data_IF_703479077006
#
_entry.id   IF_703479077006
#
_cell.length_a   1.000
_cell.length_b   1.000
_cell.length_c   1.000
_cell.angle_alpha   90.00
_cell.angle_beta   90.00
_cell.angle_gamma   90.00
#
_symmetry.space_group_name_H-M   'P 1'
#
loop_
_entity.id
_entity.type
_entity.pdbx_description
1 polymer ?
#
# COMPACT_ATOMS: atom_id res chain seq x y z
N UNK A 1 -12.98 -3.99 11.32
CA UNK A 1 -14.60 -4.37 11.16
C UNK A 1 -14.19 -4.74 13.15
N UNK A 2 -15.49 -3.76 13.26
CA UNK A 2 -15.56 -3.43 14.95
C UNK A 2 -14.50 -1.90 15.46
N UNK A 3 -13.14 -2.15 15.25
CA UNK A 3 -12.38 -0.86 15.68
C UNK A 3 -13.16 -0.07 15.09
N UNK A 4 -13.03 0.42 14.06
CA UNK A 4 -14.28 1.50 13.20
C UNK A 4 -15.08 1.49 13.19
N UNK A 5 -16.18 1.03 13.52
CA UNK A 5 -17.67 1.06 14.22
C UNK A 5 -17.48 1.57 15.78
N UNK A 6 -16.80 1.29 16.72
CA UNK A 6 -16.42 2.13 18.35
C UNK A 6 -16.01 3.10 17.77
N UNK A 7 -14.91 3.41 16.51
CA UNK A 7 -14.25 4.79 16.44
C UNK A 7 -15.01 5.89 15.97
N UNK A 8 -16.11 5.03 15.23
CA UNK A 8 -17.32 6.07 14.81
C UNK A 8 -18.25 6.45 15.70
N UNK A 9 -18.85 5.66 16.53
CA UNK A 9 -19.36 5.84 17.71
C UNK A 9 -18.52 7.12 18.85
N UNK A 10 -17.41 6.70 18.84
CA UNK A 10 -16.82 7.42 19.98
C UNK A 10 -16.68 8.91 19.28
N UNK A 11 -16.88 8.85 17.83
CA UNK A 11 -16.60 10.62 17.27
C UNK A 11 -17.96 11.43 17.15
N UNK A 12 -19.15 10.69 17.26
CA UNK A 12 -20.41 11.09 17.64
C UNK A 12 -20.77 11.44 18.58
N UNK A 13 -20.18 11.18 19.89
CA UNK A 13 -20.66 11.31 21.50
C UNK A 13 -19.83 12.14 22.16
N UNK A 14 -18.64 12.95 21.39
CA UNK A 14 -17.45 13.85 21.57
C UNK A 14 -18.05 15.14 20.57
N UNK A 15 -18.58 14.87 19.69
CA UNK A 15 -19.17 15.55 18.89
C UNK A 15 -20.54 16.47 19.80
N UNK A 16 -21.32 15.42 19.99
CA UNK A 16 -22.53 15.61 20.48
C UNK A 16 -22.23 16.81 22.10
N UNK A 17 -21.43 16.12 22.79
CA UNK A 17 -20.70 16.83 24.20
C UNK A 17 -20.86 18.38 24.29
N UNK A 18 -20.24 18.55 23.22
CA UNK A 18 -19.50 20.10 22.86
C UNK A 18 -20.90 20.85 22.43
N UNK A 19 -21.53 20.79 22.26
CA UNK A 19 -23.37 21.28 22.18
C UNK A 19 -24.12 21.85 23.00
N UNK A 20 -23.68 21.08 24.49
CA UNK A 20 -24.28 21.14 25.72
C UNK A 20 -23.86 22.59 26.24
N UNK A 21 -22.72 22.47 25.86
CA UNK A 21 -21.74 23.93 26.86
C UNK A 21 -21.97 25.42 25.86
N UNK A 22 -22.52 25.79 25.94
CA UNK A 22 -23.13 27.18 25.25
C UNK A 22 -24.34 27.43 25.31
N UNK A 23 -24.34 27.48 26.84
CA UNK A 23 -25.75 28.79 26.72
C UNK A 23 -25.61 29.87 28.13
N UNK A 24 -25.69 31.12 27.93
CA UNK A 24 -24.94 32.32 28.21
C UNK A 24 -25.80 32.34 29.49
N UNK A 25 -24.83 32.50 30.89
CA UNK A 25 -25.61 32.45 32.01
C UNK A 25 -26.02 34.35 32.70
N UNK A 26 -27.03 34.37 32.91
CA UNK A 26 -27.73 35.99 33.15
C UNK A 26 -27.08 36.23 34.90
N UNK A 27 -26.82 36.84 35.37
CA UNK A 27 -25.99 37.36 36.59
C UNK A 27 -27.38 37.80 36.97
N UNK A 28 -27.06 37.65 38.61
CA UNK A 28 -27.72 39.71 39.26
C UNK A 28 -26.55 39.55 40.38
N UNK A 29 -26.90 41.27 40.81
CA UNK A 29 -26.28 41.90 42.04
C UNK A 29 -26.09 41.49 43.53
N UNK A 30 -25.30 41.86 44.10
CA UNK A 30 -24.95 42.70 45.25
C UNK A 30 -24.11 42.66 46.54
N UNK A 31 -23.77 44.00 46.88
CA UNK A 31 -22.83 44.89 48.07
C UNK A 31 -22.10 43.67 49.05
N UNK A 32 -21.43 44.74 50.12
CA UNK A 32 -19.84 44.60 49.95
C UNK A 32 -19.54 44.14 51.09
N UNK A 33 -18.09 44.55 51.37
CA UNK A 33 -16.87 44.69 52.94
C UNK A 33 -17.15 43.66 53.86
N UNK A 34 -15.46 43.44 54.52
CA UNK A 34 -14.27 44.10 54.62
C UNK A 34 -13.07 43.37 55.06
N UNK A 35 -11.94 43.47 54.74
CA UNK A 35 -10.67 43.71 55.23
C UNK A 35 -10.21 42.10 56.05
N UNK A 36 -8.71 41.47 55.62
CA UNK A 36 -7.62 41.86 56.59
C UNK A 36 -6.25 41.13 56.05
N UNK A 37 -5.50 41.76 56.66
CA UNK A 37 -3.98 41.86 55.89
C UNK A 37 -2.63 40.53 55.73
N UNK A 38 -1.50 40.40 55.51
CA UNK A 38 -0.61 39.72 55.58
C UNK A 38 -0.19 38.17 55.07
N UNK A 39 0.40 38.07 54.07
CA UNK A 39 1.78 37.53 54.05
C UNK A 39 2.26 37.15 52.98
N UNK A 40 3.45 38.30 52.83
CA UNK A 40 3.93 38.02 51.96
C UNK A 40 5.39 36.81 51.75
N UNK A 41 5.98 36.02 51.55
CA UNK A 41 6.98 35.22 51.44
C UNK A 41 8.19 35.59 50.08
N UNK A 42 8.82 35.84 50.09
CA UNK A 42 9.94 35.65 49.04
C UNK A 42 10.47 34.37 48.60
N UNK A 43 9.94 33.50 47.20
CA UNK A 43 10.60 32.52 47.08
C UNK A 43 11.33 33.00 45.82
N UNK A 44 12.51 32.36 45.91
CA UNK A 44 13.79 32.41 44.75
C UNK A 44 13.76 32.45 43.36
N UNK A 45 13.98 32.83 42.45
CA UNK A 45 13.94 32.94 41.33
C UNK A 45 14.69 31.46 40.90
N UNK A 46 14.29 30.47 40.88
CA UNK A 46 14.75 29.22 40.12
C UNK A 46 14.21 29.82 38.24
N UNK A 47 15.59 29.52 37.66
CA UNK A 47 15.40 29.81 36.29
C UNK A 47 15.17 28.60 35.58
N UNK A 48 13.76 28.25 35.37
CA UNK A 48 12.98 27.46 34.63
C UNK A 48 13.52 27.36 33.10
N UNK A 49 14.65 26.50 33.08
CA UNK A 49 14.97 26.36 31.72
C UNK A 49 13.68 26.01 31.00
N UNK A 50 13.54 26.98 29.52
CA UNK A 50 12.08 26.83 28.73
C UNK A 50 12.40 25.21 28.26
N UNK A 51 11.09 24.79 28.60
CA UNK A 51 10.72 23.41 27.65
C UNK A 51 10.92 23.91 26.45
N UNK A 52 11.22 23.01 25.40
CA UNK A 52 11.48 23.22 23.62
C UNK A 52 10.08 23.25 23.62
N UNK A 53 9.61 24.47 22.93
CA UNK A 53 8.33 24.51 22.32
C UNK A 53 8.13 23.99 21.58
N UNK A 54 6.68 22.83 22.02
CA UNK A 54 6.83 21.90 20.63
C UNK A 54 6.23 22.53 19.28
N UNK A 55 7.54 22.26 18.54
CA UNK A 55 6.94 22.47 17.32
C UNK A 55 5.43 22.54 16.75
N UNK A 56 4.70 23.26 16.96
CA UNK A 56 3.04 22.97 16.18
C UNK A 56 3.22 22.77 14.46
N UNK A 57 1.84 21.59 13.98
CA UNK A 57 2.07 21.31 13.28
C UNK A 57 1.18 22.79 12.57
N UNK A 58 1.87 23.27 10.81
CA UNK A 58 1.51 24.01 10.16
C UNK A 58 0.70 23.65 8.98
N UNK A 59 -0.40 24.15 8.54
CA UNK A 59 -1.15 23.57 7.26
C UNK A 59 -1.75 24.14 6.90
N UNK A 60 -1.30 24.61 5.34
CA UNK A 60 0.08 24.12 4.33
C UNK A 60 0.76 24.72 4.68
N UNK A 61 1.99 23.56 5.10
CA UNK A 61 3.83 24.23 5.10
C UNK A 61 4.08 23.14 4.16
N UNK A 62 5.12 22.93 3.92
CA UNK A 62 5.79 22.35 2.50
C UNK A 62 7.33 21.92 3.36
N UNK A 63 7.42 20.32 4.03
CA UNK A 63 8.89 19.82 4.48
C UNK A 63 9.44 18.98 3.84
N UNK A 64 10.73 19.07 3.82
CA UNK A 64 12.12 18.21 2.97
C UNK A 64 12.52 17.15 3.99
N UNK A 65 12.36 17.73 5.09
CA UNK A 65 12.65 16.53 6.62
C UNK A 65 11.81 16.90 7.59
N UNK A 66 12.21 15.97 8.27
CA UNK A 66 11.06 15.64 9.55
C UNK A 66 11.29 16.52 10.51
N UNK A 67 10.35 18.31 10.94
CA UNK A 67 10.46 19.38 10.87
C UNK A 67 8.86 19.97 11.78
N UNK A 68 8.28 19.19 11.77
CA UNK A 68 6.71 19.38 12.05
C UNK A 68 6.19 18.71 13.41
N UNK A 69 7.19 18.18 14.47
CA UNK A 69 6.55 17.45 15.64
C UNK A 69 6.01 15.90 15.64
N UNK A 70 5.46 16.02 16.14
CA UNK A 70 4.93 14.42 15.99
C UNK A 70 3.42 13.97 15.67
N UNK A 71 3.27 13.24 15.29
CA UNK A 71 2.33 12.96 14.16
C UNK A 71 1.27 12.49 14.87
N UNK A 72 0.26 13.06 15.51
CA UNK A 72 -0.91 12.16 16.30
C UNK A 72 -1.60 10.87 15.26
N UNK A 73 -2.63 10.43 15.91
CA UNK A 73 -3.38 9.45 15.37
C UNK A 73 -4.42 9.85 14.65
N UNK A 74 -4.98 10.98 15.64
CA UNK A 74 -6.00 12.18 14.96
C UNK A 74 -5.23 13.48 15.27
N UNK A 75 -5.88 14.05 14.38
CA UNK A 75 -5.55 15.86 14.43
C UNK A 75 -6.80 16.96 14.25
N UNK A 76 -6.48 17.63 14.80
CA UNK A 76 -8.05 18.33 14.49
C UNK A 76 -7.21 19.94 13.90
N UNK A 77 -7.60 19.97 12.70
CA UNK A 77 -7.64 21.40 11.75
C UNK A 77 -8.75 22.07 11.88
N UNK A 78 -8.80 23.48 11.98
CA UNK A 78 -9.29 24.86 11.68
C UNK A 78 -9.44 24.77 10.07
N UNK A 79 -10.55 24.65 9.47
CA UNK A 79 -10.11 25.38 8.02
C UNK A 79 -11.51 26.48 7.77
N UNK A 80 -11.62 27.53 8.04
CA UNK A 80 -12.43 28.74 8.05
C UNK A 80 -12.93 28.65 9.52
N UNK A 81 -14.64 28.54 9.88
CA UNK A 81 -14.94 28.72 10.63
C UNK A 81 -15.31 27.28 11.21
N UNK A 82 -14.92 25.99 10.26
CA UNK A 82 -15.20 24.87 10.31
C UNK A 82 -13.92 24.19 11.33
N UNK A 83 -14.46 22.97 11.90
CA UNK A 83 -13.13 22.38 12.84
C UNK A 83 -13.49 20.88 12.35
N UNK A 84 -12.52 20.67 11.62
CA UNK A 84 -12.18 19.13 11.10
C UNK A 84 -10.83 17.90 12.20
N UNK A 85 -12.05 17.24 12.45
CA UNK A 85 -11.49 15.80 13.40
C UNK A 85 -10.75 14.68 12.04
N UNK A 86 -9.48 14.42 11.67
CA UNK A 86 -9.43 13.43 10.96
C UNK A 86 -8.06 12.55 10.87
N UNK A 87 -7.63 11.73 10.67
CA UNK A 87 -6.48 11.17 10.34
C UNK A 87 -5.68 11.72 9.04
N UNK A 88 -4.26 12.44 10.05
CA UNK A 88 -2.96 13.27 9.21
C UNK A 88 -2.92 12.09 8.28
N UNK A 89 -2.14 12.84 7.36
CA UNK A 89 -1.59 11.98 6.23
C UNK A 89 -0.60 12.90 5.99
N UNK A 90 0.69 12.51 5.43
CA UNK A 90 2.08 12.82 4.47
C UNK A 90 1.59 12.76 3.13
N UNK A 91 1.50 14.17 2.66
CA UNK A 91 1.30 14.01 0.76
C UNK A 91 2.30 14.42 0.29
N UNK A 92 2.69 13.17 -0.64
CA UNK A 92 3.90 13.41 -1.70
C UNK A 92 3.23 14.93 -2.55
N UNK A 93 4.10 15.55 -2.14
CA UNK A 93 4.40 16.57 -3.82
C UNK A 93 5.19 16.50 -4.50
N UNK A 94 6.67 15.54 -4.47
CA UNK A 94 7.35 15.24 -5.82
C UNK A 94 8.87 15.56 -5.25
N UNK A 95 9.17 17.01 -4.46
CA UNK A 95 10.19 17.91 -4.10
C UNK A 95 9.96 17.83 -2.75
N UNK A 96 9.09 17.73 -2.20
CA UNK A 96 8.83 18.21 -0.43
C UNK A 96 7.11 17.28 0.02
N UNK A 97 6.86 17.09 1.17
CA UNK A 97 5.97 16.59 1.46
C UNK A 97 4.76 17.81 2.24
N UNK A 98 3.17 17.53 1.99
CA UNK A 98 2.65 18.50 2.90
C UNK A 98 1.85 17.49 3.97
N UNK A 99 1.63 17.87 5.11
CA UNK A 99 0.47 17.23 5.90
C UNK A 99 -1.02 17.78 5.74
N UNK A 100 -1.83 16.82 5.51
CA UNK A 100 -3.47 16.86 5.44
C UNK A 100 -4.28 16.26 6.15
N UNK A 101 -5.46 16.45 6.79
CA UNK A 101 -6.20 15.76 7.71
C UNK A 101 -7.57 14.46 7.01
N UNK A 102 -7.61 13.60 6.40
CA UNK A 102 -8.59 13.34 6.03
C UNK A 102 -9.60 12.46 6.79
N UNK A 103 -10.68 12.00 6.59
CA UNK A 103 -11.96 11.12 7.37
C UNK A 103 -12.22 10.09 7.18
N UNK A 104 -10.87 9.35 6.13
CA UNK A 104 -11.62 7.94 5.70
C UNK A 104 -9.50 7.19 5.96
N UNK A 105 -9.44 6.35 7.25
CA UNK A 105 -8.69 5.79 7.74
C UNK A 105 -7.40 5.08 6.59
N UNK A 106 -8.16 4.41 5.69
CA UNK A 106 -7.62 3.41 4.82
C UNK A 106 -7.05 4.37 3.84
N UNK A 107 -7.68 5.67 3.62
CA UNK A 107 -6.90 6.77 2.28
C UNK A 107 -6.01 7.78 2.66
N UNK A 108 -5.92 8.10 4.09
CA UNK A 108 -5.38 8.23 5.06
C UNK A 108 -3.84 7.62 5.13
N UNK A 109 -4.21 6.62 5.34
CA UNK A 109 -3.08 5.78 5.57
C UNK A 109 -2.31 5.39 4.12
N UNK A 110 -2.91 5.27 3.19
CA UNK A 110 -2.62 4.73 1.86
C UNK A 110 -1.68 6.39 1.45
N UNK A 111 -2.19 7.32 1.51
CA UNK A 111 -2.04 8.48 1.39
C UNK A 111 -0.15 8.81 2.23
N UNK A 112 -0.28 8.90 3.78
CA UNK A 112 0.37 9.18 4.55
C UNK A 112 1.69 7.93 3.90
N UNK A 113 2.02 6.61 3.88
CA UNK A 113 2.99 5.94 3.47
C UNK A 113 3.70 6.30 2.15
N UNK A 114 2.64 6.63 0.83
CA UNK A 114 3.77 7.28 -0.04
C UNK A 114 4.32 8.80 0.32
N UNK A 115 3.81 9.87 1.20
CA UNK A 115 4.10 10.84 2.14
C UNK A 115 5.27 10.58 2.35
N UNK A 116 5.71 9.58 3.38
CA UNK A 116 6.36 8.60 4.29
C UNK A 116 7.69 8.61 2.91
N UNK A 117 7.39 7.33 2.10
CA UNK A 117 8.12 7.12 1.18
C UNK A 117 8.93 8.45 0.17
N UNK A 118 8.93 9.64 0.06
CA UNK A 118 8.68 10.82 -0.03
C UNK A 118 9.78 11.20 0.55
N UNK A 119 9.35 11.04 2.10
CA UNK A 119 10.19 11.83 3.20
C UNK A 119 11.81 11.29 2.74
N UNK A 120 11.43 9.90 3.43
CA UNK A 120 12.29 9.13 3.47
C UNK A 120 13.28 9.43 2.48
N UNK A 121 12.65 9.54 0.78
CA UNK A 121 13.60 9.51 -0.61
C UNK A 121 14.64 10.67 -0.65
N UNK A 122 14.10 12.03 0.50
CA UNK A 122 14.42 13.40 0.26
C UNK A 122 15.62 13.41 1.14
N UNK A 123 15.68 12.36 2.09
CA UNK A 123 17.07 12.33 3.05
C UNK A 123 18.10 11.59 2.48
N UNK A 124 18.55 10.29 1.52
CA UNK A 124 18.63 9.69 1.08
C UNK A 124 19.26 9.77 -0.57
N UNK A 125 19.14 11.34 -1.05
CA UNK A 125 18.99 11.22 -2.41
C UNK A 125 20.26 10.65 -3.42
N UNK A 126 22.00 10.76 -2.40
CA UNK A 126 22.92 10.43 -3.02
C UNK A 126 23.05 8.55 -3.38
N UNK A 127 22.12 8.19 -2.12
CA UNK A 127 22.47 6.52 -2.58
C UNK A 127 21.29 6.31 -3.47
N UNK A 128 20.14 7.09 -3.79
CA UNK A 128 19.23 6.53 -4.82
C UNK A 128 19.79 7.10 -6.11
N UNK A 129 20.57 8.29 -6.07
CA UNK A 129 21.75 8.39 -7.12
C UNK A 129 22.66 7.27 -7.76
N UNK A 130 23.09 6.72 -6.71
CA UNK A 130 23.75 5.43 -7.35
C UNK A 130 22.90 4.32 -7.36
N UNK A 131 21.80 3.99 -6.86
CA UNK A 131 20.66 2.90 -7.00
C UNK A 131 20.67 3.20 -7.97
N UNK A 132 20.21 4.03 -9.02
CA UNK A 132 19.50 4.49 -10.14
C UNK A 132 20.76 4.05 -10.93
N UNK A 133 21.64 4.00 -11.35
CA UNK A 133 22.99 3.50 -12.02
C UNK A 133 23.47 2.25 -11.88
N UNK A 134 23.37 1.97 -10.44
CA UNK A 134 24.38 0.36 -10.64
C UNK A 134 23.05 -0.36 -9.87
N UNK A 135 21.90 -0.55 -10.84
CA UNK A 135 20.97 -1.52 -10.67
C UNK A 135 21.25 -2.74 -11.54
N UNK A 136 21.28 -4.49 -10.86
CA UNK A 136 21.83 -5.08 -11.89
C UNK A 136 21.11 -5.70 -12.71
N UNK A 137 21.56 -5.95 -13.93
CA UNK A 137 20.84 -6.28 -15.15
C UNK A 137 19.82 -5.94 -15.58
N UNK A 138 19.46 -4.14 -15.51
CA UNK A 138 18.46 -3.10 -15.24
C UNK A 138 17.95 -2.87 -17.56
N UNK A 139 18.93 -2.93 -17.69
CA UNK A 139 18.83 -2.70 -19.33
C UNK A 139 18.18 -3.91 -19.92
N UNK A 140 18.84 -4.93 -19.48
CA UNK A 140 18.17 -6.56 -20.29
C UNK A 140 16.96 -6.72 -19.92
N UNK A 141 16.50 -6.21 -18.56
CA UNK A 141 15.22 -6.72 -18.15
C UNK A 141 14.37 -5.72 -18.71
N UNK A 142 14.53 -4.62 -18.76
CA UNK A 142 13.86 -3.35 -19.13
C UNK A 142 13.29 -3.95 -21.03
N UNK A 143 13.68 -4.66 -21.56
CA UNK A 143 13.40 -5.35 -22.54
C UNK A 143 12.57 -5.76 -22.70
N UNK A 144 12.14 -6.95 -21.39
CA UNK A 144 10.47 -7.81 -21.41
C UNK A 144 9.91 -6.49 -20.78
N UNK A 145 10.59 -5.92 -20.28
CA UNK A 145 9.30 -4.94 -19.75
C UNK A 145 8.67 -4.01 -20.68
N UNK A 146 9.23 -3.50 -21.67
CA UNK A 146 8.49 -2.79 -22.84
C UNK A 146 7.37 -3.43 -23.01
N UNK A 147 7.46 -4.78 -23.06
CA UNK A 147 6.14 -5.77 -23.82
C UNK A 147 5.11 -5.85 -22.89
N UNK A 148 5.27 -5.31 -20.95
CA UNK A 148 4.36 -5.54 -20.24
C UNK A 148 3.08 -4.00 -20.68
N UNK A 149 2.20 -4.65 -20.59
CA UNK A 149 0.87 -3.59 -21.11
C UNK A 149 1.04 -2.69 -22.23
N UNK A 150 1.78 -3.69 -23.44
CA UNK A 150 2.04 -2.92 -24.65
C UNK A 150 0.65 -3.58 -25.49
N UNK A 151 -0.08 -2.83 -26.53
CA UNK A 151 -1.10 -3.21 -26.95
C UNK A 151 -0.85 -4.16 -28.36
N UNK A 152 -2.10 -4.38 -28.93
CA UNK A 152 -1.64 -4.92 -30.02
C UNK A 152 -1.11 -4.40 -31.62
N UNK A 153 -1.48 -2.94 -31.66
CA UNK A 153 -1.40 -1.69 -32.19
C UNK A 153 0.12 -1.55 -31.74
N UNK A 154 0.93 -2.11 -31.14
CA UNK A 154 2.54 -1.72 -30.75
C UNK A 154 2.39 -0.56 -29.91
N UNK A 155 1.36 0.03 -29.45
CA UNK A 155 1.26 1.16 -28.59
C UNK A 155 1.42 0.35 -26.98
N UNK A 156 1.71 1.52 -26.14
CA UNK A 156 2.54 1.32 -25.02
C UNK A 156 3.24 0.81 -24.38
N UNK A 157 3.40 -0.54 -23.53
CA UNK A 157 4.15 -0.69 -22.83
C UNK A 157 5.34 -0.24 -21.97
N UNK A 158 6.16 -0.49 -21.30
CA UNK A 158 6.58 -0.06 -19.97
C UNK A 158 8.02 0.25 -20.61
N UNK A 159 8.79 1.40 -19.67
CA UNK A 159 9.63 2.41 -20.06
C UNK A 159 11.14 1.66 -18.81
N UNK A 160 12.24 2.30 -19.58
CA UNK A 160 13.26 1.41 -18.47
C UNK A 160 13.54 2.56 -16.88
N UNK A 161 12.67 3.37 -17.01
CA UNK A 161 12.76 4.66 -16.32
C UNK A 161 11.64 4.15 -15.63
N UNK A 162 11.05 3.65 -15.60
CA UNK A 162 9.52 3.38 -14.94
C UNK A 162 9.81 2.29 -13.88
N UNK A 163 10.35 1.05 -15.06
CA UNK A 163 10.72 -0.12 -14.14
C UNK A 163 11.77 0.02 -12.98
N UNK A 164 13.24 0.65 -13.03
CA UNK A 164 13.78 1.65 -12.29
C UNK A 164 13.05 1.91 -11.57
N UNK A 165 12.16 2.73 -11.39
CA UNK A 165 11.19 4.02 -10.47
C UNK A 165 10.45 2.35 -9.54
N UNK A 166 9.73 1.88 -10.05
CA UNK A 166 9.55 0.81 -9.02
C UNK A 166 9.94 -0.45 -8.29
N UNK A 167 11.13 -0.67 -8.86
CA UNK A 167 11.74 -1.37 -8.04
C UNK A 167 12.65 -0.90 -6.93
N UNK A 168 13.11 0.56 -7.30
CA UNK A 168 12.99 1.24 -6.23
C UNK A 168 12.07 1.75 -5.62
N UNK A 169 10.91 2.30 -5.76
CA UNK A 169 9.74 2.16 -4.95
C UNK A 169 9.35 1.06 -3.78
N UNK A 170 9.70 -0.34 -4.45
CA UNK A 170 9.54 -1.46 -3.45
C UNK A 170 10.88 -1.98 -2.38
N UNK A 171 12.11 -1.52 -3.11
CA UNK A 171 12.97 -0.89 -1.84
C UNK A 171 12.97 -0.30 -0.72
N UNK A 172 12.45 0.95 -1.16
CA UNK A 172 12.40 2.11 -0.38
C UNK A 172 11.48 1.32 0.87
N UNK A 173 10.35 0.77 0.45
CA UNK A 173 8.94 0.09 1.50
C UNK A 173 9.40 -1.02 1.87
N UNK A 174 10.89 -1.85 1.93
CA UNK A 174 11.00 -2.67 2.25
C UNK A 174 12.33 -2.24 3.20
N UNK A 175 12.97 -1.43 2.91
CA UNK A 175 14.14 -0.65 3.62
C UNK A 175 13.48 0.25 4.93
N UNK A 176 12.47 0.93 4.16
CA UNK A 176 11.65 2.32 5.19
C UNK A 176 10.62 1.96 6.26
N UNK A 177 9.67 1.47 5.61
CA UNK A 177 8.20 1.54 5.64
C UNK A 177 7.61 0.28 6.31
N UNK A 178 8.37 -0.43 7.13
CA UNK A 178 7.72 -1.78 8.25
C UNK A 178 7.06 -1.17 9.39
N UNK A 179 5.87 -1.55 9.64
CA UNK A 179 5.55 -1.41 10.83
C UNK A 179 5.76 -1.95 12.62
N UNK A 180 5.84 -0.91 13.00
CA UNK A 180 5.00 0.57 12.96
C UNK A 180 5.81 1.36 12.36
N UNK A 181 4.98 2.39 11.72
CA UNK A 181 5.10 3.94 11.15
C UNK A 181 5.80 4.65 12.12
N UNK A 182 7.30 6.01 11.52
CA UNK A 182 7.56 6.61 12.28
C UNK A 182 6.72 7.82 12.58
N UNK A 183 6.40 7.90 13.83
CA UNK A 183 5.29 9.22 14.08
C UNK A 183 5.89 10.09 14.55
N UNK A 184 7.45 10.26 15.41
CA UNK A 184 8.35 11.30 15.54
C UNK A 184 9.84 11.37 15.16
N UNK A 185 10.55 12.39 15.12
CA UNK A 185 11.54 12.63 14.54
C UNK A 185 12.42 11.81 14.52
N UNK A 186 12.68 11.05 16.38
CA UNK A 186 13.44 10.45 16.72
C UNK A 186 13.32 8.86 15.81
N UNK A 187 12.01 8.60 15.91
CA UNK A 187 11.81 6.73 15.04
C UNK A 187 12.21 7.50 13.76
N UNK A 188 11.72 8.36 12.75
CA UNK A 188 12.53 8.71 11.43
C UNK A 188 13.32 8.64 11.21
N UNK A 189 14.36 9.08 12.16
CA UNK A 189 15.88 9.60 12.21
C UNK A 189 16.68 7.60 12.35
N UNK A 190 15.77 7.58 13.47
CA UNK A 190 15.98 5.69 13.82
C UNK A 190 16.28 4.75 12.15
N UNK A 191 15.03 5.21 11.90
CA UNK A 191 14.72 4.17 10.34
C UNK A 191 15.57 4.58 9.16
N UNK A 192 15.63 6.19 9.18
CA UNK A 192 16.87 6.10 8.31
C UNK A 192 18.42 5.39 8.19
N UNK A 193 18.94 5.53 9.47
CA UNK A 193 20.24 4.82 9.93
C UNK A 193 20.17 3.55 9.91
N UNK A 194 19.10 2.53 10.41
CA UNK A 194 18.99 1.30 10.32
C UNK A 194 19.16 0.96 8.81
N UNK A 195 17.86 1.51 7.94
CA UNK A 195 18.09 1.40 6.67
C UNK A 195 18.96 1.32 5.56
N UNK A 196 19.67 2.54 5.61
CA UNK A 196 20.61 3.23 4.76
C UNK A 196 21.42 2.33 4.22
N UNK A 197 21.99 1.05 5.78
CA UNK A 197 23.25 -0.08 5.14
C UNK A 197 22.82 -1.04 4.53
N UNK A 198 21.29 -1.20 4.43
CA UNK A 198 20.95 -2.27 3.85
C UNK A 198 20.08 -2.26 2.07
N UNK A 199 20.14 -0.73 2.08
CA UNK A 199 19.26 -0.41 0.92
C UNK A 199 19.52 -0.94 -0.59
N UNK A 200 20.75 -0.58 -0.66
CA UNK A 200 21.35 -1.63 -1.98
C UNK A 200 21.35 -2.96 -2.21
N UNK A 201 21.44 -3.91 -0.78
CA UNK A 201 20.95 -5.06 -0.74
C UNK A 201 19.96 -5.23 -1.11
N UNK A 202 18.67 -4.83 -0.56
CA UNK A 202 17.02 -4.75 -0.76
C UNK A 202 16.95 -5.09 -2.20
N UNK A 203 17.28 -3.47 -2.78
CA UNK A 203 17.09 -2.76 -3.89
C UNK A 203 17.84 -3.80 -5.28
N UNK A 204 18.89 -4.45 -4.73
CA UNK A 204 19.80 -5.70 -5.69
C UNK A 204 18.80 -6.95 -5.83
N UNK A 205 18.20 -7.37 -4.62
CA UNK A 205 16.95 -8.08 -4.25
C UNK A 205 15.96 -8.51 -5.10
N UNK A 206 15.27 -7.09 -4.82
CA UNK A 206 14.12 -6.79 -6.15
C UNK A 206 14.24 -6.34 -7.48
N UNK A 207 15.56 -6.22 -7.72
CA UNK A 207 16.03 -6.09 -9.29
C UNK A 207 16.31 -7.54 -9.91
N UNK A 208 16.94 -8.07 -9.09
CA UNK A 208 16.33 -9.52 -9.23
C UNK A 208 15.49 -10.46 -9.54
N UNK A 209 14.18 -10.01 -8.48
CA UNK A 209 12.89 -10.78 -8.77
C UNK A 209 12.36 -10.45 -9.91
N UNK A 210 12.17 -9.45 -10.15
CA UNK A 210 11.98 -8.42 -10.96
C UNK A 210 12.34 -8.92 -12.51
N UNK A 211 13.77 -9.45 -12.79
CA UNK A 211 14.34 -9.60 -13.77
C UNK A 211 13.80 -11.55 -13.98
N UNK A 212 13.89 -11.99 -12.79
CA UNK A 212 13.11 -13.48 -13.03
C UNK A 212 11.92 -13.59 -13.19
N UNK A 213 10.84 -12.70 -12.81
CA UNK A 213 9.30 -12.15 -12.78
C UNK A 213 9.38 -12.27 -14.76
N UNK A 214 9.92 -11.32 -14.72
CA UNK A 214 9.92 -10.21 -16.57
C UNK A 214 10.53 -11.52 -17.31
N UNK A 215 11.82 -12.77 -16.95
CA UNK A 215 11.74 -13.72 -17.86
C UNK A 215 10.71 -14.84 -18.11
N UNK A 216 9.94 -15.10 -16.99
CA UNK A 216 8.83 -16.18 -16.74
C UNK A 216 7.95 -15.44 -17.67
N UNK A 217 7.38 -13.83 -18.00
CA UNK A 217 6.56 -13.01 -18.31
C UNK A 217 6.94 -13.45 -20.06
N UNK A 218 8.07 -13.37 -20.73
CA UNK A 218 8.12 -13.23 -21.79
C UNK A 218 8.21 -14.38 -22.82
N UNK A 219 8.30 -15.79 -21.66
CA UNK A 219 8.30 -17.09 -21.68
C UNK A 219 6.62 -17.50 -22.11
N UNK A 220 5.82 -16.62 -20.96
CA UNK A 220 4.28 -17.11 -20.79
C UNK A 220 3.79 -16.39 -22.12
N UNK A 221 4.17 -15.30 -22.50
CA UNK A 221 3.41 -14.22 -23.68
C UNK A 221 3.99 -15.10 -24.71
N UNK A 222 5.03 -15.64 -25.29
CA UNK A 222 5.55 -16.15 -26.06
C UNK A 222 4.91 -17.16 -26.77
N UNK A 223 4.46 -17.93 -25.40
CA UNK A 223 3.87 -19.86 -25.17
C UNK A 223 2.00 -19.89 -25.59
N UNK A 224 1.27 -18.27 -25.53
CA UNK A 224 0.44 -17.70 -25.68
C UNK A 224 0.24 -17.65 -26.54
N UNK A 225 0.86 -16.64 -27.51
CA UNK A 225 1.02 -16.13 -28.99
C UNK A 225 0.87 -17.61 -29.44
N UNK A 226 1.75 -18.63 -29.74
CA UNK A 226 2.17 -19.26 -30.51
C UNK A 226 1.23 -20.54 -30.09
N UNK A 227 0.14 -20.39 -28.90
CA UNK A 227 -0.72 -21.29 -29.54
C UNK A 227 -2.51 -21.29 -30.16
N UNK A 228 -2.23 -21.47 -31.20
CA UNK A 228 -3.09 -21.47 -32.42
C UNK A 228 -3.96 -22.20 -32.23
N UNK A 229 -4.55 -23.84 -31.83
CA UNK A 229 -5.22 -24.61 -31.44
C UNK A 229 -6.08 -25.09 -30.23
N UNK A 230 -5.90 -24.05 -29.42
CA UNK A 230 -6.69 -23.65 -27.98
C UNK A 230 -7.36 -22.33 -27.72
N UNK A 231 -7.68 -21.70 -28.42
CA UNK A 231 -8.30 -19.89 -28.60
C UNK A 231 -9.05 -19.80 -27.29
N UNK A 232 -9.74 -20.41 -26.46
CA UNK A 232 -10.13 -20.14 -25.19
C UNK A 232 -9.25 -20.43 -24.00
N UNK A 233 -8.19 -21.00 -24.31
CA UNK A 233 -7.55 -21.15 -23.33
C UNK A 233 -6.36 -20.48 -23.53
N UNK A 234 -6.05 -20.02 -24.35
CA UNK A 234 -5.07 -18.91 -24.98
C UNK A 234 -5.10 -17.78 -24.36
N UNK A 235 -6.98 -17.41 -24.77
CA UNK A 235 -7.52 -15.96 -24.21
C UNK A 235 -7.40 -16.41 -22.29
N UNK A 236 -8.12 -17.07 -21.90
CA UNK A 236 -7.96 -17.22 -20.53
C UNK A 236 -6.75 -16.72 -20.31
N UNK A 237 -5.45 -17.61 -20.95
CA UNK A 237 -4.09 -16.92 -19.81
C UNK A 237 -3.63 -15.87 -20.43
N UNK A 238 -4.23 -15.40 -21.52
CA UNK A 238 -3.94 -14.10 -21.87
C UNK A 238 -4.32 -12.92 -20.73
N UNK A 239 -5.38 -12.88 -20.50
CA UNK A 239 -6.05 -12.23 -19.25
C UNK A 239 -5.60 -12.35 -18.01
N UNK A 240 -5.15 -13.64 -17.54
CA UNK A 240 -4.03 -13.92 -16.32
C UNK A 240 -3.00 -13.45 -16.48
N UNK A 241 -2.45 -13.29 -17.65
CA UNK A 241 -1.13 -13.01 -17.74
C UNK A 241 -1.43 -11.16 -17.24
N UNK A 242 -2.21 -10.64 -17.89
CA UNK A 242 -2.27 -9.09 -17.60
C UNK A 242 -2.88 -8.41 -16.63
N UNK A 243 -3.63 -9.51 -15.51
CA UNK A 243 -4.08 -9.51 -14.42
C UNK A 243 -2.48 -9.69 -13.48
N UNK A 244 -1.95 -10.38 -13.49
CA UNK A 244 -0.58 -10.78 -12.86
C UNK A 244 0.38 -9.59 -12.66
N UNK A 245 0.71 -9.69 -13.95
CA UNK A 245 1.64 -8.35 -14.81
C UNK A 245 1.08 -7.40 -15.36
N UNK A 246 0.50 -6.29 -14.85
CA UNK A 246 0.04 -4.66 -15.11
C UNK A 246 1.08 -4.10 -15.02
N UNK A 247 1.44 -3.26 -16.03
CA UNK A 247 2.56 -2.25 -15.81
C UNK A 247 2.81 -1.80 -14.64
N UNK A 248 2.04 -1.67 -13.35
CA UNK A 248 2.40 -1.61 -12.08
C UNK A 248 2.79 -2.41 -11.32
N UNK A 249 3.07 -3.52 -11.79
CA UNK A 249 2.67 -5.18 -11.07
C UNK A 249 3.58 -5.01 -9.61
N UNK A 250 5.12 -4.54 -9.58
CA UNK A 250 5.99 -4.40 -8.40
C UNK A 250 5.18 -3.75 -7.77
N UNK A 251 5.07 -2.38 -7.69
CA UNK A 251 4.61 -1.83 -6.63
C UNK A 251 2.84 -1.52 -6.58
N UNK A 252 2.41 -2.69 -7.39
CA UNK A 252 1.02 -2.87 -7.14
C UNK A 252 0.33 -4.00 -6.39
N UNK A 253 1.39 -4.97 -6.37
CA UNK A 253 1.47 -6.25 -5.45
C UNK A 253 2.37 -6.48 -4.25
N UNK A 254 1.77 -6.84 -3.48
CA UNK A 254 2.66 -7.37 -1.58
C UNK A 254 4.10 -7.95 -1.95
N UNK A 255 4.68 -7.95 -1.32
CA UNK A 255 6.18 -8.14 -1.72
C UNK A 255 5.93 -9.48 -1.27
N UNK A 256 5.12 -10.48 -0.38
CA UNK A 256 4.78 -11.60 -0.30
C UNK A 256 4.86 -12.30 -1.59
N UNK A 257 3.66 -11.74 -2.31
CA UNK A 257 3.12 -12.26 -3.45
C UNK A 257 3.70 -12.10 -4.66
N UNK A 258 5.06 -11.39 -4.54
CA UNK A 258 6.16 -10.90 -6.14
C UNK A 258 6.65 -12.46 -6.11
N UNK A 259 6.88 -12.92 -4.89
CA UNK A 259 8.01 -14.47 -4.92
C UNK A 259 7.36 -15.19 -5.30
N UNK A 260 6.35 -14.93 -5.73
CA UNK A 260 5.28 -16.45 -6.15
C UNK A 260 5.09 -16.00 -7.83
N UNK A 261 5.55 -14.88 -8.14
CA UNK A 261 5.03 -14.81 -9.71
C UNK A 261 5.29 -15.41 -10.68
N UNK A 262 6.98 -15.41 -10.44
CA UNK A 262 7.69 -16.52 -11.64
C UNK A 262 6.94 -18.04 -11.90
N UNK A 263 6.28 -18.47 -10.51
CA UNK A 263 5.39 -19.87 -10.43
C UNK A 263 4.03 -19.97 -11.30
N UNK A 264 3.75 -18.66 -10.95
CA UNK A 264 2.49 -18.49 -11.49
C UNK A 264 2.61 -18.53 -13.18
N UNK A 265 3.56 -17.72 -13.63
CA UNK A 265 3.63 -17.59 -14.84
C UNK A 265 4.06 -18.97 -15.91
N UNK A 266 5.11 -19.65 -14.70
CA UNK A 266 4.99 -21.00 -15.57
C UNK A 266 4.15 -21.62 -15.15
N UNK A 267 3.10 -21.69 -14.25
CA UNK A 267 1.92 -22.31 -14.35
C UNK A 267 1.01 -21.72 -15.47
N UNK A 268 0.93 -20.72 -16.10
CA UNK A 268 0.25 -20.49 -17.75
C UNK A 268 1.23 -21.38 -18.70
N UNK A 269 2.42 -21.86 -18.65
CA UNK A 269 2.79 -22.07 -19.97
C UNK A 269 2.92 -23.63 -20.08
N UNK A 270 2.55 -24.25 -18.71
CA UNK A 270 2.33 -25.46 -18.54
C UNK A 270 1.40 -25.62 -18.75
N UNK A 271 0.16 -25.11 -18.68
CA UNK A 271 -1.21 -25.14 -18.56
C UNK A 271 -1.36 -25.74 -20.26
N UNK A 272 -0.64 -24.63 -21.25
CA UNK A 272 -1.06 -24.80 -22.55
C UNK A 272 -0.19 -25.58 -23.40
N UNK A 273 0.85 -25.82 -22.46
CA UNK A 273 1.72 -27.34 -22.87
C UNK A 273 0.75 -28.96 -23.09
N UNK A 274 0.47 -28.88 -21.55
CA UNK A 274 -0.50 -29.85 -21.34
C UNK A 274 -1.85 -30.25 -21.87
N UNK A 275 -1.97 -28.83 -22.48
CA UNK A 275 -3.74 -28.91 -23.10
C UNK A 275 -3.93 -29.68 -24.23
N UNK A 276 -2.96 -29.98 -24.93
CA UNK A 276 -2.93 -30.84 -26.27
C UNK A 276 -2.84 -32.20 -25.67
N UNK A 277 -2.51 -32.73 -24.85
CA UNK A 277 -2.58 -34.09 -24.24
C UNK A 277 -3.76 -34.40 -23.72
N UNK A 278 -4.57 -33.29 -23.25
CA UNK A 278 -5.58 -33.46 -22.42
C UNK A 278 -6.62 -32.60 -23.17
N UNK A 279 -7.40 -31.83 -23.77
CA UNK A 279 -8.42 -30.80 -23.70
C UNK A 279 -9.59 -31.06 -22.50
N UNK A 280 -10.11 -31.84 -22.70
CA UNK A 280 -10.92 -32.21 -21.70
C UNK A 280 -10.84 -32.18 -20.49
N UNK A 281 -9.94 -32.41 -19.79
CA UNK A 281 -9.82 -32.46 -18.45
C UNK A 281 -8.84 -30.90 -18.32
N UNK A 282 -8.83 -29.85 -19.34
CA UNK A 282 -8.20 -28.80 -19.53
C UNK A 282 -9.92 -27.86 -18.87
N UNK A 283 -10.62 -28.31 -20.23
CA UNK A 283 -12.22 -27.91 -19.93
C UNK A 283 -12.93 -28.09 -18.60
N UNK A 284 -12.80 -29.77 -17.88
CA UNK A 284 -13.38 -29.43 -16.64
C UNK A 284 -12.82 -28.63 -15.55
N UNK A 285 -11.88 -28.38 -15.66
CA UNK A 285 -10.91 -27.49 -14.36
C UNK A 285 -11.37 -26.40 -14.60
N UNK A 286 -11.49 -25.73 -15.96
CA UNK A 286 -11.79 -24.10 -16.20
C UNK A 286 -13.76 -24.18 -15.97
N UNK A 287 -13.90 -25.07 -15.91
CA UNK A 287 -15.86 -25.27 -15.20
C UNK A 287 -15.81 -24.76 -13.99
N UNK A 288 -15.06 -25.72 -13.54
CA UNK A 288 -14.76 -25.95 -12.07
C UNK A 288 -13.76 -24.18 -11.08
N UNK A 289 -13.32 -23.31 -12.29
CA UNK A 289 -12.53 -22.52 -11.42
C UNK A 289 -13.90 -20.80 -12.45
N UNK A 290 -14.05 -21.03 -13.13
CA UNK A 290 -14.73 -19.92 -14.00
C UNK A 290 -16.01 -19.32 -12.60
N UNK A 291 -16.69 -20.40 -11.99
CA UNK A 291 -17.60 -19.42 -10.68
C UNK A 291 -16.95 -18.47 -9.64
N UNK A 292 -15.65 -19.55 -9.52
CA UNK A 292 -14.84 -18.97 -8.35
C UNK A 292 -14.08 -17.80 -8.51
N UNK A 293 -13.87 -17.25 -10.17
CA UNK A 293 -13.73 -16.59 -10.42
C UNK A 293 -14.66 -15.16 -10.50
N UNK A 294 -15.54 -15.26 -11.24
CA UNK A 294 -16.83 -14.63 -11.74
C UNK A 294 -16.91 -13.52 -10.30
N UNK A 295 -17.45 -14.37 -9.27
CA UNK A 295 -17.95 -13.88 -8.01
C UNK A 295 -16.64 -13.04 -7.27
N UNK A 296 -15.98 -13.23 -7.58
CA UNK A 296 -14.87 -11.94 -7.24
C UNK A 296 -14.92 -10.89 -7.86
N UNK A 297 -14.70 -10.86 -9.01
CA UNK A 297 -14.44 -9.84 -10.26
C UNK A 297 -15.66 -9.40 -10.32
N UNK A 298 -16.95 -10.13 -9.70
CA UNK A 298 -18.35 -9.30 -9.53
C UNK A 298 -18.34 -8.37 -8.30
N UNK A 299 -17.82 -9.10 -7.12
CA UNK A 299 -17.14 -8.33 -6.09
C UNK A 299 -17.01 -7.14 -6.16
N UNK A 300 -15.82 -7.21 -7.02
CA UNK A 300 -14.65 -5.87 -7.64
C UNK A 300 -15.58 -4.79 -7.95
N UNK A 301 -16.20 -5.46 -9.21
CA UNK A 301 -17.27 -4.45 -9.82
C UNK A 301 -18.17 -3.77 -8.66
N UNK A 302 -18.65 -4.39 -8.35
CA UNK A 302 -19.51 -3.51 -7.51
C UNK A 302 -19.13 -2.95 -6.09
N UNK A 303 -17.77 -3.04 -5.12
CA UNK A 303 -16.97 -1.95 -4.78
C UNK A 303 -16.76 -1.18 -5.51
N UNK A 304 -16.79 -0.84 -6.78
CA UNK A 304 -16.49 0.12 -7.94
C UNK A 304 -14.37 -0.21 -7.68
N UNK A 305 -13.79 -0.87 -7.43
CA UNK A 305 -12.59 -1.65 -7.67
C UNK A 305 -12.10 -1.19 -6.13
N UNK A 306 -12.84 -1.12 -5.07
CA UNK A 306 -12.17 -1.22 -3.29
C UNK A 306 -12.27 -3.01 -3.06
N UNK A 307 -10.74 -2.90 -2.61
CA UNK A 307 -10.20 -4.40 -2.38
C UNK A 307 -9.50 -4.50 -1.07
N UNK A 308 -10.30 -4.79 0.22
CA UNK A 308 -9.68 -5.08 1.04
C UNK A 308 -9.04 -6.40 1.47
N UNK A 309 -7.90 -6.16 2.54
CA UNK A 309 -7.44 -7.49 3.05
C UNK A 309 -7.67 -8.93 2.50
N UNK A 310 -8.63 -8.81 3.14
CA UNK A 310 -9.70 -10.43 2.77
C UNK A 310 -9.77 -10.81 1.13
N UNK A 311 -10.11 -9.78 0.65
CA UNK A 311 -10.69 -9.79 -0.49
C UNK A 311 -8.98 -10.17 -1.48
N UNK A 312 -8.22 -9.37 -0.87
CA UNK A 312 -6.69 -10.06 -1.76
C UNK A 312 -6.29 -11.08 -1.55
N UNK A 313 -6.70 -11.66 -0.39
CA UNK A 313 -6.47 -13.20 0.29
C UNK A 313 -6.86 -13.72 -1.01
N UNK A 314 -8.30 -14.03 -1.21
CA UNK A 314 -9.13 -14.84 -1.91
C UNK A 314 -8.94 -14.66 -3.75
N UNK A 315 -8.23 -13.18 -3.92
CA UNK A 315 -7.43 -13.31 -5.06
C UNK A 315 -6.08 -13.31 -5.22
N UNK A 316 -5.54 -14.10 -4.20
CA UNK A 316 -4.28 -14.95 -4.50
C UNK A 316 -4.53 -17.00 -4.37
N UNK A 317 -5.50 -17.12 -3.38
CA UNK A 317 -6.35 -18.29 -3.57
C UNK A 317 -6.69 -18.59 -4.82
N UNK A 318 -6.99 -18.05 -6.21
CA UNK A 318 -7.68 -18.18 -7.63
C UNK A 318 -6.51 -18.40 -8.39
N UNK A 319 -5.19 -17.71 -7.67
CA UNK A 319 -3.97 -18.30 -8.52
C UNK A 319 -3.46 -19.25 -8.15
N UNK A 320 -3.76 -19.72 -6.74
CA UNK A 320 -3.13 -21.47 -6.48
C UNK A 320 -3.87 -22.57 -7.22
N UNK A 321 -5.22 -22.04 -6.91
CA UNK A 321 -6.34 -22.86 -7.44
C UNK A 321 -5.74 -23.18 -9.10
N UNK A 322 -5.15 -22.31 -9.66
CA UNK A 322 -5.08 -22.15 -11.14
C UNK A 322 -3.83 -23.32 -11.20
N UNK A 323 -2.96 -23.11 -9.93
CA UNK A 323 -1.52 -23.61 -9.94
C UNK A 323 -1.91 -25.42 -10.06
N UNK A 324 -3.02 -25.47 -8.79
CA UNK A 324 -3.12 -26.97 -8.66
C UNK A 324 -4.24 -27.62 -9.27
N UNK A 325 -4.56 -26.66 -10.31
CA UNK A 325 -5.23 -27.70 -11.61
C UNK A 325 -4.47 -27.89 -12.47
N UNK A 326 -3.84 -26.70 -12.88
CA UNK A 326 -3.28 -27.03 -14.48
C UNK A 326 -1.28 -27.78 -14.52
N UNK A 327 -0.84 -26.89 -12.99
CA UNK A 327 0.17 -27.21 -13.18
C UNK A 327 0.80 -27.68 -11.58
N UNK A 328 0.23 -29.19 -11.27
CA UNK A 328 0.28 -29.69 -10.50
C UNK A 328 1.79 -29.79 -9.70
N UNK A 329 3.00 -30.34 -10.68
CA UNK A 329 4.11 -30.01 -10.10
C UNK A 329 4.97 -29.37 -9.64
N UNK A 330 4.40 -27.88 -9.78
CA UNK A 330 4.76 -26.47 -9.16
C UNK A 330 4.78 -26.30 -7.74
N UNK A 331 3.76 -26.98 -7.41
CA UNK A 331 3.48 -27.48 -5.66
C UNK A 331 2.67 -26.10 -5.23
N UNK A 332 1.84 -26.01 -4.18
CA UNK A 332 1.09 -24.78 -3.53
C UNK A 332 1.96 -24.31 -2.27
N UNK A 333 2.08 -23.44 -1.60
CA UNK A 333 2.11 -23.53 -0.57
C UNK A 333 1.58 -23.60 0.50
N UNK A 334 0.26 -23.79 0.12
CA UNK A 334 -0.80 -24.27 1.04
C UNK A 334 -1.55 -25.13 0.34
N UNK A 335 -2.28 -25.95 0.82
CA UNK A 335 -3.30 -26.70 0.29
C UNK A 335 -4.53 -25.83 -0.41
N UNK A 336 -4.82 -26.08 -1.47
CA UNK A 336 -6.17 -25.30 -1.91
C UNK A 336 -7.30 -25.78 -2.63
N UNK A 337 -8.12 -26.07 -2.70
CA UNK A 337 -9.36 -26.68 -3.87
C UNK A 337 -10.55 -25.68 -3.44
N UNK A 338 -11.51 -25.71 -4.46
CA UNK A 338 -12.55 -24.77 -5.10
C UNK A 338 -13.56 -25.16 -2.92
N UNK A 339 -12.98 -25.96 -2.20
CA UNK A 339 -13.95 -25.86 -0.88
C UNK A 339 -13.71 -25.09 -0.31
N UNK A 340 -11.74 -25.07 -0.18
CA UNK A 340 -11.65 -23.79 0.68
C UNK A 340 -11.26 -22.70 0.02
N UNK A 341 -11.45 -22.11 -1.70
CA UNK A 341 -12.48 -21.10 -1.29
C UNK A 341 -13.67 -20.94 -1.47
N UNK A 342 -14.55 -21.89 -1.44
CA UNK A 342 -15.98 -21.45 -0.54
C UNK A 342 -15.72 -20.99 0.57
N UNK A 343 -15.15 -21.24 1.25
CA UNK A 343 -14.69 -21.46 3.00
C UNK A 343 -14.34 -19.73 3.11
N UNK A 344 -13.57 -19.64 2.03
CA UNK A 344 -12.66 -18.11 2.00
C UNK A 344 -13.98 -16.83 1.67
N UNK A 345 -14.72 -17.65 0.70
CA UNK A 345 -15.92 -16.26 0.10
C UNK A 345 -16.57 -16.31 1.16
N UNK A 346 -17.33 -17.39 2.19
CA UNK A 346 -18.06 -17.34 3.23
C UNK A 346 -17.60 -16.21 4.54
N UNK A 347 -16.20 -16.35 4.46
CA UNK A 347 -15.74 -15.01 5.59
C UNK A 347 -15.78 -13.55 4.65
N UNK A 348 -16.06 -13.44 3.41
CA UNK A 348 -15.62 -12.10 2.73
C UNK A 348 -17.24 -11.61 3.32
N UNK A 349 -18.11 -12.67 3.17
CA UNK A 349 -19.61 -12.32 3.09
C UNK A 349 -19.89 -11.66 4.73
N UNK A 350 -19.23 -12.42 5.62
CA UNK A 350 -19.40 -12.36 7.41
C UNK A 350 -18.58 -11.02 7.86
#
# INVERSE_FOLDING_TARGET
GELGSQARGAFQALAGLKNLATAPAAAPNAAPLPNSASNRPQAQAGRAQAAPEKAAIKTPERYTSWSFGELPELMEIRKGAQTLIGFPALIDLGDAVTIEVFDEPDAAAARHRAGLRRLFSLQIKDALKYLEKNLPDLQKTATAYMLVGRAADNSGGGTLEELRQQIIEVALDRAFLLDPLPTCEADFKKRIDDGRGRLTLIASEVARLAAGILTEFAVAQRKIKDTKNAAEAAQDAAQQLQRLVPKRFLTSTPYGQLQHFSRYLKAITLRLEKWRADPARDAAKMAELRPQEQRYWRLVADRKGAVDARMQEYRWLLEELRVSFFAQELRTPQPVSVKRLDKAWAQLNS
#
